data_IF_512480634807
#
_entry.id   IF_512480634807
#
_cell.length_a   1.000
_cell.length_b   1.000
_cell.length_c   1.000
_cell.angle_alpha   90.00
_cell.angle_beta   90.00
_cell.angle_gamma   90.00
#
_symmetry.space_group_name_H-M   'P 1'
#
loop_
_entity.id
_entity.type
_entity.pdbx_description
1 polymer ?
#
# COMPACT_ATOMS: atom_id res chain seq x y z
N UNK A 1 -9.30 17.37 3.01
CA UNK A 1 -8.02 16.60 3.47
C UNK A 1 -7.01 16.03 2.66
N UNK A 2 -5.88 16.87 2.49
CA UNK A 2 -5.17 17.07 1.12
C UNK A 2 -4.63 15.47 1.00
N UNK A 3 -4.32 14.85 -0.29
CA UNK A 3 -3.98 13.81 -0.26
C UNK A 3 -2.25 14.21 -0.20
N UNK A 4 -1.37 12.93 -0.12
CA UNK A 4 0.35 13.36 -0.63
C UNK A 4 0.61 12.37 -1.64
N UNK A 5 0.64 12.93 -2.95
CA UNK A 5 1.03 11.90 -3.81
C UNK A 5 2.47 11.86 -4.32
N UNK A 6 2.73 11.21 -4.99
CA UNK A 6 3.93 10.57 -5.37
C UNK A 6 4.51 9.39 -5.95
N UNK A 7 6.03 9.38 -6.51
CA UNK A 7 6.51 7.90 -6.11
C UNK A 7 7.15 7.57 -5.04
N UNK A 8 6.76 6.52 -4.42
CA UNK A 8 6.90 5.24 -3.29
C UNK A 8 7.29 4.25 -3.37
N UNK A 9 8.75 3.80 -2.46
CA UNK A 9 8.59 2.13 -2.27
C UNK A 9 7.39 1.60 -1.35
N UNK A 10 7.08 0.78 -1.71
CA UNK A 10 6.41 -0.35 -0.90
C UNK A 10 6.56 -1.72 -0.62
N UNK A 11 7.63 -1.56 0.59
CA UNK A 11 7.80 -2.82 0.76
C UNK A 11 6.46 -4.11 1.55
N UNK A 12 6.43 -4.84 1.31
CA UNK A 12 4.98 -5.50 1.82
C UNK A 12 5.00 -6.84 1.61
N UNK A 13 4.11 -8.12 2.78
CA UNK A 13 4.19 -9.22 2.91
C UNK A 13 3.10 -10.00 2.33
N UNK A 14 3.34 -11.20 1.69
CA UNK A 14 2.29 -11.72 1.67
C UNK A 14 2.37 -13.00 2.01
N UNK A 15 1.11 -13.82 2.46
CA UNK A 15 1.10 -15.30 3.02
C UNK A 15 1.15 -15.91 2.07
N UNK A 16 1.91 -17.33 2.24
CA UNK A 16 2.47 -18.28 1.28
C UNK A 16 2.46 -19.60 1.40
N UNK A 17 1.95 -20.72 1.24
CA UNK A 17 2.02 -22.00 1.88
C UNK A 17 3.24 -22.48 1.99
N UNK A 18 4.64 -21.50 2.12
CA UNK A 18 5.90 -21.50 2.65
C UNK A 18 6.64 -20.40 3.51
N UNK A 19 5.42 -20.10 4.17
CA UNK A 19 5.28 -19.07 5.03
C UNK A 19 5.66 -17.19 4.47
N UNK A 20 5.62 -16.42 5.18
CA UNK A 20 5.67 -15.20 4.64
C UNK A 20 6.41 -14.58 3.84
N UNK A 21 6.08 -14.11 2.47
CA UNK A 21 7.09 -13.66 1.38
C UNK A 21 7.38 -12.35 1.71
N UNK A 22 8.44 -11.65 1.60
CA UNK A 22 8.07 -10.23 1.71
C UNK A 22 8.95 -9.82 0.50
N UNK A 23 8.01 -8.73 -0.76
CA UNK A 23 8.49 -8.68 -1.74
C UNK A 23 8.77 -6.56 -1.37
N UNK A 24 9.23 -6.21 -3.23
CA UNK A 24 9.21 -4.62 -2.96
C UNK A 24 8.61 -4.35 -4.29
N UNK A 25 8.27 -2.95 -4.42
CA UNK A 25 7.28 -2.14 -4.85
C UNK A 25 8.31 -0.50 -5.26
N UNK A 26 8.05 -0.03 -6.71
CA UNK A 26 8.43 1.41 -6.85
C UNK A 26 7.13 1.79 -7.85
N UNK A 27 5.89 2.49 -7.03
CA UNK A 27 5.26 2.55 -7.49
C UNK A 27 4.38 3.98 -7.49
N UNK A 28 3.67 4.42 -8.32
CA UNK A 28 2.85 6.12 -8.00
C UNK A 28 2.17 6.21 -7.04
N UNK A 29 1.82 6.76 -5.90
CA UNK A 29 0.86 6.37 -5.17
C UNK A 29 0.28 7.69 -4.97
N UNK A 30 -1.40 7.69 -4.32
CA UNK A 30 -1.94 8.79 -3.70
C UNK A 30 -1.79 8.56 -2.20
N UNK A 31 -2.05 9.02 -1.29
CA UNK A 31 -2.32 8.94 0.63
C UNK A 31 -2.88 10.24 1.08
N UNK A 32 -4.08 9.40 1.78
CA UNK A 32 -4.67 10.29 2.80
C UNK A 32 -4.85 9.83 3.94
N UNK A 33 -4.50 10.33 5.03
CA UNK A 33 -4.44 10.22 6.34
C UNK A 33 -5.96 10.35 7.04
N UNK A 34 -6.17 9.44 7.66
CA UNK A 34 -7.88 9.96 8.42
C UNK A 34 -7.68 9.58 9.87
N UNK A 35 -8.39 9.66 10.67
CA UNK A 35 -7.96 9.27 12.74
C UNK A 35 -7.90 8.35 12.36
N UNK A 36 -6.88 7.68 12.70
CA UNK A 36 -6.83 6.08 13.22
C UNK A 36 -6.58 4.79 12.16
N UNK A 37 -6.62 5.79 10.49
CA UNK A 37 -6.34 5.15 9.53
C UNK A 37 -5.79 5.89 8.12
N UNK A 38 -5.66 5.15 7.34
CA UNK A 38 -4.68 5.22 5.78
C UNK A 38 -5.17 4.56 4.76
N UNK A 39 -5.96 5.41 4.24
CA UNK A 39 -5.83 5.19 2.68
C UNK A 39 -5.15 5.25 1.81
N UNK A 40 -4.67 4.05 1.11
CA UNK A 40 -3.58 4.35 0.07
C UNK A 40 -3.63 4.25 -1.65
N UNK A 41 -3.98 4.78 -2.56
CA UNK A 41 -3.99 4.24 -3.67
C UNK A 41 -2.60 4.27 -4.37
N UNK A 42 -2.79 2.88 -4.85
CA UNK A 42 -1.23 2.35 -5.75
C UNK A 42 -2.12 2.39 -7.13
N UNK A 43 -0.79 3.28 -8.23
CA UNK A 43 -1.11 3.61 -9.71
C UNK A 43 -0.20 2.54 -10.33
N UNK A 44 0.06 2.59 -11.81
CA UNK A 44 0.93 1.34 -12.36
C UNK A 44 2.44 2.12 -11.86
N UNK A 45 3.63 1.19 -11.86
CA UNK A 45 4.03 -0.25 -12.05
C UNK A 45 2.89 -0.44 -11.16
N UNK A 46 1.80 -1.64 -11.05
CA UNK A 46 0.93 -2.05 -9.89
C UNK A 46 1.25 -3.58 -10.03
N UNK A 47 1.85 -4.74 -9.07
CA UNK A 47 1.97 -5.77 -9.11
C UNK A 47 0.76 -6.63 -8.92
N UNK A 48 0.56 -7.98 -9.38
CA UNK A 48 -0.65 -8.16 -9.74
C UNK A 48 -0.97 -8.62 -7.90
N UNK A 49 0.11 -9.22 -7.32
CA UNK A 49 -0.11 -9.61 -5.69
C UNK A 49 0.04 -8.77 -4.86
N UNK A 50 -0.27 -7.40 -5.45
CA UNK A 50 0.17 -6.51 -4.10
C UNK A 50 -1.48 -6.21 -2.92
N UNK A 51 -2.32 -6.66 -4.11
CA UNK A 51 -3.70 -7.16 -3.55
C UNK A 51 -3.73 -8.00 -2.67
N UNK A 52 -2.83 -8.69 -2.16
CA UNK A 52 -3.02 -9.96 -0.98
C UNK A 52 -1.88 -9.51 0.06
N UNK A 53 -1.74 -8.39 -0.33
CA UNK A 53 -0.78 -7.93 1.04
C UNK A 53 -0.89 -7.81 2.63
N UNK A 54 -0.25 -8.46 3.07
CA UNK A 54 -1.20 -8.48 4.66
C UNK A 54 -0.44 -7.51 5.38
N UNK A 55 0.41 -6.69 5.61
CA UNK A 55 1.30 -5.78 6.06
C UNK A 55 2.02 -4.69 5.32
N UNK A 56 2.22 -3.53 4.98
CA UNK A 56 3.08 -2.83 4.45
C UNK A 56 4.02 -1.82 4.67
N UNK A 57 4.84 -1.58 4.46
CA UNK A 57 5.76 -0.31 4.82
C UNK A 57 5.80 0.75 3.40
N UNK A 58 5.14 2.23 3.94
CA UNK A 58 5.54 2.98 2.48
C UNK A 58 6.29 3.94 2.84
N UNK A 59 7.51 3.92 1.89
CA UNK A 59 8.71 4.95 2.25
C UNK A 59 7.96 6.23 0.76
N UNK A 60 7.45 7.20 1.37
CA UNK A 60 7.31 8.53 0.46
C UNK A 60 7.56 9.82 0.91
N UNK A 61 8.33 10.50 0.14
CA UNK A 61 8.77 11.26 0.21
C UNK A 61 9.68 11.75 1.59
N UNK A 62 11.05 10.74 1.74
CA UNK A 62 11.02 10.52 3.04
C UNK A 62 10.74 9.79 4.17
N UNK A 63 9.22 9.82 4.62
CA UNK A 63 8.78 9.72 5.52
C UNK A 63 8.29 7.74 5.35
N UNK A 64 8.45 7.22 6.25
CA UNK A 64 7.97 5.44 6.30
C UNK A 64 6.78 5.60 7.27
N UNK A 65 5.71 4.85 6.82
CA UNK A 65 4.53 4.62 7.23
C UNK A 65 4.32 2.65 7.15
N UNK A 66 4.12 2.24 8.49
CA UNK A 66 3.80 0.72 8.64
C UNK A 66 2.49 0.92 8.44
N UNK A 67 2.13 0.02 7.92
CA UNK A 67 0.29 -0.42 8.48
C UNK A 67 0.22 -1.61 7.80
N UNK A 68 -1.06 -2.04 8.96
CA UNK A 68 -1.76 -3.47 8.72
C UNK A 68 -2.82 -3.18 7.47
N UNK A 69 -3.07 -4.09 6.32
CA UNK A 69 -3.94 -4.01 5.49
C UNK A 69 -4.93 -4.78 5.92
N UNK A 70 -6.44 -3.96 5.57
CA UNK A 70 -7.32 -4.45 6.46
C UNK A 70 -8.56 -4.05 5.66
N UNK A 71 -8.51 -3.26 4.53
CA UNK A 71 -9.16 -3.53 2.71
C UNK A 71 -8.84 -3.52 1.61
N UNK A 72 -8.48 -4.03 1.06
CA UNK A 72 -8.55 -4.41 -0.87
C UNK A 72 -9.17 -4.06 -2.08
N UNK A 73 -9.00 -3.49 -2.74
CA UNK A 73 -9.72 -2.84 -3.55
C UNK A 73 -8.87 -2.88 -5.14
N UNK A 74 -9.11 -3.59 -6.08
CA UNK A 74 -9.09 -2.57 -7.09
C UNK A 74 -10.19 -1.78 -7.87
N UNK A 75 -9.86 -0.51 -8.24
CA UNK A 75 -10.54 0.44 -8.90
C UNK A 75 -11.09 -0.16 -10.33
N UNK A 76 -11.87 1.28 -10.95
CA UNK A 76 -11.81 1.03 -12.36
C UNK A 76 -10.93 1.78 -13.09
N UNK A 77 -10.02 2.68 -12.37
CA UNK A 77 -9.32 3.21 -13.23
C UNK A 77 -7.70 2.11 -13.29
N UNK A 78 -7.98 0.64 -12.80
CA UNK A 78 -6.75 -0.49 -12.43
C UNK A 78 -5.89 0.39 -11.33
N UNK A 79 -6.11 1.18 -10.50
CA UNK A 79 -5.43 1.28 -9.59
C UNK A 79 -5.48 0.55 -8.57
N UNK A 80 -5.05 0.47 -7.23
CA UNK A 80 -4.93 -0.67 -6.36
C UNK A 80 -5.46 0.46 -5.25
N UNK A 81 -6.44 0.23 -4.04
CA UNK A 81 -7.18 0.66 -3.36
C UNK A 81 -6.54 -0.21 -2.10
N UNK A 82 -5.95 0.25 -0.99
CA UNK A 82 -5.39 -0.08 0.08
C UNK A 82 -5.83 0.58 1.54
N UNK A 83 -6.86 -0.19 2.24
CA UNK A 83 -6.78 0.58 3.72
C UNK A 83 -6.27 0.02 4.40
N UNK A 84 -5.56 0.84 5.16
CA UNK A 84 -4.52 0.72 6.33
C UNK A 84 -5.07 0.99 7.91
N UNK A 85 -5.07 0.01 8.50
CA UNK A 85 -4.51 0.48 9.95
C UNK A 85 -2.38 0.79 10.21
N UNK A 86 -2.64 1.97 10.53
CA UNK A 86 -1.36 2.81 10.81
C UNK A 86 -0.68 2.36 12.20
N UNK A 87 0.68 1.51 12.04
CA UNK A 87 1.59 1.01 13.68
C UNK A 87 2.28 1.96 14.32
#
# INVERSE_FOLDING_TARGET
MDSINGKARIDYTRDTLFGPLAKHVECQVSVQHKPGWLVLKVFQPLPDDLHDAQTLVLALEGRRTSGVVKDSRRLSDHSLRLELEPQ
#
